data_IF_068416348869
#
_entry.id   IF_068416348869
#
_cell.length_a   1.000
_cell.length_b   1.000
_cell.length_c   1.000
_cell.angle_alpha   90.00
_cell.angle_beta   90.00
_cell.angle_gamma   90.00
#
_symmetry.space_group_name_H-M   'P 1'
#
loop_
_entity.id
_entity.type
_entity.pdbx_description
1 polymer ?
#
# COMPACT_ATOMS: atom_id res chain seq x y z
N UNK A 1 -6.89 -8.96 -1.31
CA UNK A 1 -7.04 -7.88 -2.86
C UNK A 1 -7.65 -8.87 -3.80
N UNK A 2 -8.84 -8.63 -4.29
CA UNK A 2 -9.45 -9.22 -4.85
C UNK A 2 -9.67 -8.29 -6.69
N UNK A 3 -9.82 -9.06 -7.68
CA UNK A 3 -10.00 -8.51 -9.22
C UNK A 3 -11.78 -9.24 -9.31
N UNK A 4 -12.56 -8.50 -9.01
CA UNK A 4 -13.43 -8.76 -9.87
C UNK A 4 -14.13 -7.73 -11.05
N UNK A 5 -15.12 -8.27 -11.62
CA UNK A 5 -15.36 -6.89 -12.87
C UNK A 5 -14.25 -6.07 -13.42
N UNK A 6 -13.01 -6.52 -13.72
CA UNK A 6 -12.06 -6.15 -13.65
C UNK A 6 -11.54 -4.54 -13.03
N UNK A 7 -12.06 -4.90 -11.70
CA UNK A 7 -11.41 -3.93 -10.64
C UNK A 7 -11.17 -4.29 -9.24
N UNK A 8 -9.46 -4.03 -9.48
CA UNK A 8 -8.86 -4.52 -7.65
C UNK A 8 -9.39 -3.86 -6.78
N UNK A 9 -9.90 -4.48 -6.07
CA UNK A 9 -10.30 -4.26 -4.05
C UNK A 9 -9.75 -4.88 -3.36
N UNK A 10 -9.85 -4.25 -1.89
CA UNK A 10 -8.91 -4.96 -0.65
C UNK A 10 -7.87 -4.45 -0.75
N UNK A 11 -6.69 -3.50 -1.30
CA UNK A 11 -5.60 -3.57 -1.61
C UNK A 11 -5.21 -2.76 -0.24
N UNK A 12 -4.75 -3.18 0.61
CA UNK A 12 -4.29 -2.68 2.31
C UNK A 12 -3.09 -2.22 1.67
N UNK A 13 -2.83 -0.41 2.25
CA UNK A 13 -1.32 0.00 2.71
C UNK A 13 -1.76 0.36 4.00
N UNK A 14 -0.12 -0.20 4.91
CA UNK A 14 -0.18 -0.10 6.59
C UNK A 14 1.04 1.11 6.37
N UNK A 15 0.46 2.08 7.10
CA UNK A 15 1.92 2.69 7.56
C UNK A 15 2.52 2.16 8.96
N UNK A 16 4.13 1.57 9.19
CA UNK A 16 4.46 1.59 10.55
C UNK A 16 4.10 2.25 11.61
N UNK A 17 3.62 1.93 12.91
CA UNK A 17 3.68 2.93 14.03
C UNK A 17 5.25 3.55 14.21
N UNK A 18 6.04 3.48 13.88
CA UNK A 18 7.38 3.99 13.88
C UNK A 18 7.85 4.56 12.90
N UNK A 19 6.99 5.13 12.25
CA UNK A 19 6.90 6.34 11.25
C UNK A 19 6.36 7.44 11.82
N UNK A 20 7.28 8.91 11.97
CA UNK A 20 6.98 9.86 12.51
C UNK A 20 5.18 10.49 11.55
N UNK A 21 4.72 11.15 12.57
CA UNK A 21 3.53 11.63 11.56
C UNK A 21 3.94 12.55 10.80
N UNK A 22 3.56 12.43 9.57
CA UNK A 22 3.88 13.31 8.49
C UNK A 22 2.49 13.09 7.45
N UNK A 23 1.54 14.03 7.12
CA UNK A 23 0.91 13.95 6.40
C UNK A 23 0.77 14.00 4.67
N UNK A 24 2.35 14.40 4.09
CA UNK A 24 2.86 14.17 2.75
C UNK A 24 2.79 12.40 2.22
N UNK A 25 3.07 11.64 3.33
CA UNK A 25 3.57 10.57 3.36
C UNK A 25 1.87 10.02 2.98
N UNK A 26 0.60 10.20 3.74
CA UNK A 26 -0.40 9.38 2.94
C UNK A 26 -0.82 10.10 1.50
N UNK A 27 -0.23 11.47 1.32
CA UNK A 27 -1.16 12.00 -0.18
C UNK A 27 -0.11 11.74 -0.81
N UNK A 28 1.40 11.19 -0.89
CA UNK A 28 2.10 10.66 -1.75
C UNK A 28 1.83 8.97 -2.11
N UNK A 29 1.66 8.35 -1.09
CA UNK A 29 0.52 7.23 -1.45
C UNK A 29 -0.94 7.36 -2.32
N UNK A 30 -1.56 8.34 -2.05
CA UNK A 30 -2.97 8.52 -3.25
C UNK A 30 -2.80 9.06 -4.34
N UNK A 31 -0.94 9.66 -4.28
CA UNK A 31 -0.45 9.62 -5.57
C UNK A 31 -0.15 8.66 -6.05
N UNK A 32 0.63 7.74 -6.07
CA UNK A 32 1.77 6.61 -6.21
C UNK A 32 -0.14 5.81 -6.77
N UNK A 33 -0.82 5.59 -6.36
CA UNK A 33 -1.43 4.64 -6.06
C UNK A 33 -2.89 5.24 -7.37
N UNK A 34 -2.91 6.24 -7.63
CA UNK A 34 -3.48 7.49 -8.67
C UNK A 34 -2.67 7.13 -10.02
N UNK A 35 -1.71 6.92 -10.16
CA UNK A 35 -1.05 6.81 -11.18
C UNK A 35 -0.82 5.59 -11.84
N UNK A 36 -0.51 4.39 -10.59
CA UNK A 36 -0.54 3.12 -10.62
C UNK A 36 -1.89 2.34 -11.37
N UNK A 37 -2.86 2.87 -10.74
CA UNK A 37 -4.00 2.82 -11.42
C UNK A 37 -4.35 3.13 -12.46
N UNK A 38 -3.86 4.07 -13.22
CA UNK A 38 -3.76 4.69 -14.50
C UNK A 38 -3.10 4.08 -15.54
N UNK A 39 -1.84 3.84 -14.64
CA UNK A 39 -0.85 2.86 -16.03
C UNK A 39 -1.48 1.32 -15.54
N UNK A 40 -1.77 0.52 -15.07
CA UNK A 40 -2.45 -0.65 -14.65
C UNK A 40 -3.47 -0.47 -15.61
N UNK A 41 -4.37 0.32 -16.04
CA UNK A 41 -5.47 0.54 -16.89
C UNK A 41 -5.06 0.37 -18.34
N UNK A 42 -3.75 1.43 -18.47
CA UNK A 42 -3.39 1.53 -20.40
C UNK A 42 -2.49 0.04 -20.26
N UNK A 43 -1.99 -0.43 -19.61
CA UNK A 43 -1.46 -1.52 -19.92
C UNK A 43 -1.89 -2.81 -19.81
N UNK A 44 -3.05 -2.93 -19.40
CA UNK A 44 -4.17 -3.96 -19.75
C UNK A 44 -5.57 -3.32 -20.64
N UNK A 45 -4.93 -2.59 -21.66
CA UNK A 45 -5.77 -2.17 -22.92
C UNK A 45 -7.05 -1.62 -22.05
N UNK A 46 -6.95 -1.08 -21.36
CA UNK A 46 -8.82 0.24 -20.35
C UNK A 46 -9.17 -1.12 -20.38
N UNK A 47 -9.12 -2.27 -19.55
CA UNK A 47 -9.59 -3.07 -18.82
C UNK A 47 -9.60 -2.56 -17.13
N UNK A 48 -8.55 -3.06 -16.49
CA UNK A 48 -8.09 -3.08 -14.88
C UNK A 48 -7.41 -1.85 -14.92
N UNK A 49 -8.29 -1.72 -13.29
CA UNK A 49 -7.90 -0.66 -12.47
C UNK A 49 -7.69 -0.69 -11.09
N UNK A 50 -7.33 -0.04 -9.87
CA UNK A 50 -7.45 -0.03 -8.47
C UNK A 50 -8.69 0.77 -8.61
N UNK A 51 -10.06 0.03 -8.13
CA UNK A 51 -10.88 0.84 -7.48
C UNK A 51 -11.01 1.16 -6.05
N UNK A 52 -10.61 0.72 -5.10
CA UNK A 52 -10.37 0.91 -4.14
C UNK A 52 -9.35 0.72 -3.24
N UNK A 53 -8.51 1.30 -2.32
CA UNK A 53 -7.21 1.46 -1.92
C UNK A 53 -7.59 1.97 -0.15
N UNK A 54 -6.97 1.22 0.67
CA UNK A 54 -7.56 1.09 2.10
C UNK A 54 -6.30 1.58 2.53
N UNK A 55 -5.95 2.90 3.02
CA UNK A 55 -4.70 3.37 3.99
C UNK A 55 -4.85 3.58 5.01
N UNK A 56 -3.87 2.17 6.09
CA UNK A 56 -3.95 1.80 7.51
C UNK A 56 -3.18 3.27 8.11
N UNK A 57 -3.56 4.09 8.81
CA UNK A 57 -3.29 5.06 9.61
C UNK A 57 -2.48 4.25 11.32
N UNK A 58 -1.33 4.33 11.63
CA UNK A 58 -0.58 3.82 12.82
C UNK A 58 -1.67 4.85 13.94
N UNK A 59 -1.57 3.82 14.92
CA UNK A 59 -2.64 4.24 16.03
C UNK A 59 -1.55 5.76 16.90
N UNK A 60 -0.48 5.73 16.53
CA UNK A 60 0.57 6.67 17.28
C UNK A 60 0.43 8.06 16.58
N UNK A 61 -0.36 8.16 15.44
CA UNK A 61 -0.54 9.62 15.01
C UNK A 61 -1.97 9.72 15.42
N UNK A 62 -1.89 11.60 15.15
CA UNK A 62 -3.24 12.06 15.53
C UNK A 62 -4.24 11.88 14.83
N UNK A 63 -5.51 11.32 15.82
CA UNK A 63 -6.58 10.48 15.14
C UNK A 63 -7.93 12.30 14.83
N UNK A 64 -7.75 11.99 13.30
CA UNK A 64 -8.50 12.95 12.80
C UNK A 64 -10.24 12.63 12.53
N UNK A 65 -11.16 13.37 12.26
CA UNK A 65 -12.53 12.99 11.66
C UNK A 65 -12.45 11.81 10.66
N UNK A 66 -11.83 12.62 9.66
CA UNK A 66 -12.10 11.31 8.50
C UNK A 66 -11.50 9.93 8.62
N UNK A 67 -11.14 9.87 9.55
CA UNK A 67 -10.23 8.72 9.82
C UNK A 67 -11.60 7.58 10.72
N UNK A 68 -11.58 6.36 9.39
CA UNK A 68 -12.40 4.95 9.98
C UNK A 68 -12.26 4.20 10.44
N UNK A 69 -12.19 3.23 11.62
CA UNK A 69 -12.15 2.05 12.37
C UNK A 69 -11.35 1.58 11.47
N UNK A 70 -10.50 1.20 11.80
CA UNK A 70 -9.35 0.02 11.34
C UNK A 70 -10.28 -1.44 11.07
N UNK A 71 -10.90 -1.58 12.09
CA UNK A 71 -11.83 -3.22 12.02
C UNK A 71 -10.55 -4.42 12.38
N UNK A 72 -10.85 -5.33 11.18
CA UNK A 72 -9.66 -6.13 11.17
C UNK A 72 -8.27 -6.34 10.28
N UNK A 73 -8.22 -4.68 9.62
CA UNK A 73 -6.50 -4.32 9.34
C UNK A 73 -5.73 -4.11 10.54
N UNK A 74 -4.59 -5.40 9.64
CA UNK A 74 -3.21 -4.93 10.44
C UNK A 74 -1.87 -4.76 9.39
N UNK A 75 -1.45 -3.99 10.21
CA UNK A 75 -0.04 -3.90 9.63
C UNK A 75 0.46 -5.24 8.58
N UNK A 76 0.60 -5.87 9.38
CA UNK A 76 1.14 -7.81 8.95
C UNK A 76 0.69 -8.11 7.86
N UNK A 77 -0.63 -7.55 7.79
CA UNK A 77 -1.72 -8.45 6.79
C UNK A 77 -1.98 -7.76 5.62
N UNK A 78 -1.13 -6.17 5.64
CA UNK A 78 -0.88 -5.37 4.26
C UNK A 78 -0.37 -5.75 3.38
N UNK A 79 -0.92 -5.27 2.26
CA UNK A 79 -0.25 -5.54 0.40
C UNK A 79 1.34 -5.12 0.22
N UNK A 80 1.06 -3.22 1.50
CA UNK A 80 2.03 -2.60 1.03
C UNK A 80 2.03 -2.08 2.30
N UNK A 81 3.42 -2.21 2.40
CA UNK A 81 3.96 -1.90 4.26
C UNK A 81 4.98 -0.68 3.67
N UNK A 82 4.58 0.55 4.61
CA UNK A 82 5.51 1.76 4.74
C UNK A 82 5.79 1.71 5.79
N UNK A 83 7.30 1.09 5.81
CA UNK A 83 8.34 1.39 7.02
C UNK A 83 9.90 1.60 6.34
N UNK A 84 10.70 2.49 8.17
CA UNK A 84 11.66 2.29 7.81
C UNK A 84 12.98 1.51 6.74
N UNK A 85 13.98 2.54 6.33
CA UNK A 85 14.60 1.90 5.48
C UNK A 85 15.12 0.61 5.69
N UNK A 86 15.34 -0.51 4.99
CA UNK A 86 15.68 -1.55 5.16
C UNK A 86 17.36 -1.54 5.07
N UNK A 87 18.08 -2.13 5.57
CA UNK A 87 19.55 -1.91 5.57
C UNK A 87 20.07 -2.87 4.07
N UNK A 88 19.51 -3.24 3.78
CA UNK A 88 19.92 -3.91 2.48
C UNK A 88 19.72 -3.16 1.16
N UNK A 89 18.07 -2.60 1.30
CA UNK A 89 17.63 -1.71 0.34
C UNK A 89 17.64 -0.22 0.22
N UNK A 90 17.96 0.15 1.59
CA UNK A 90 17.64 1.52 2.05
C UNK A 90 16.51 2.11 1.75
N UNK A 91 16.25 3.06 0.80
CA UNK A 91 15.08 3.92 0.42
C UNK A 91 14.41 3.16 -0.73
N UNK A 92 15.07 1.89 -1.43
CA UNK A 92 14.75 1.81 -2.62
C UNK A 92 13.26 0.41 -2.67
N UNK A 93 12.03 0.79 -3.35
CA UNK A 93 11.22 -0.44 -2.90
C UNK A 93 11.39 -1.59 -3.41
N UNK A 94 10.97 -2.53 -2.65
CA UNK A 94 11.22 -3.71 -2.97
C UNK A 94 9.74 -4.82 -2.75
N UNK A 95 9.80 -5.95 -3.35
CA UNK A 95 8.84 -7.05 -2.60
C UNK A 95 9.95 -8.47 -1.92
N UNK A 96 8.80 -8.22 -1.01
CA UNK A 96 9.66 -9.76 0.13
C UNK A 96 8.46 -10.65 -0.63
N UNK A 97 9.44 -12.03 -0.94
CA UNK A 97 8.94 -12.80 -2.01
C UNK A 97 9.89 -14.11 -1.10
N UNK A 98 9.03 -15.63 -0.97
CA UNK A 98 9.65 -16.26 -0.23
C UNK A 98 9.60 -17.51 -1.32
N UNK A 99 8.23 -17.20 -1.86
CA UNK A 99 7.77 -18.34 -3.09
C UNK A 99 8.16 -17.88 -4.32
N UNK A 100 9.11 -19.16 -4.87
CA UNK A 100 10.27 -18.34 -6.48
C UNK A 100 9.32 -17.95 -7.59
N UNK A 101 9.19 -17.92 -8.64
CA UNK A 101 8.65 -17.35 -9.86
C UNK A 101 7.22 -17.89 -9.84
N UNK A 102 6.69 -16.99 -10.31
CA UNK A 102 5.14 -17.45 -10.34
C UNK A 102 3.85 -17.59 -9.05
N UNK A 103 4.87 -17.44 -7.71
CA UNK A 103 3.86 -17.41 -6.82
C UNK A 103 4.03 -15.80 -6.33
N UNK A 104 2.53 -15.75 -5.55
CA UNK A 104 2.72 -14.10 -5.15
C UNK A 104 3.64 -14.05 -4.02
N UNK A 105 4.26 -12.10 -4.27
CA UNK A 105 5.10 -11.93 -2.82
C UNK A 105 4.15 -11.40 -1.95
N UNK A 106 4.82 -11.54 -0.63
CA UNK A 106 4.44 -11.56 0.98
C UNK A 106 3.95 -9.99 1.10
N UNK A 107 4.22 -9.44 0.49
CA UNK A 107 4.16 -7.69 0.86
C UNK A 107 5.16 -6.96 -0.26
N UNK A 108 4.68 -5.79 -0.72
CA UNK A 108 5.86 -4.86 -0.91
C UNK A 108 6.13 -3.90 -0.32
N UNK A 109 7.23 -3.65 0.15
CA UNK A 109 8.08 -2.58 1.06
C UNK A 109 8.05 -1.38 0.55
N UNK A 110 8.17 -0.56 0.91
CA UNK A 110 7.75 1.19 0.56
C UNK A 110 8.33 1.88 1.55
N UNK A 111 9.40 3.05 1.33
CA UNK A 111 9.89 4.17 2.20
C UNK A 111 8.99 5.26 2.32
N UNK A 112 8.65 6.28 3.38
CA UNK A 112 7.97 7.51 3.98
C UNK A 112 8.24 8.55 2.77
N UNK A 113 9.28 8.16 1.91
CA UNK A 113 10.37 9.37 1.02
C UNK A 113 9.69 9.03 -0.53
#
# INVERSE_FOLDING_TARGET
IKLENNEYTDVLVAINKDIPEDQQVVDRLKEIFTEASRDLYVATNNRTFFKEVKILIPNTWTKKPEYLPAGTKTFERANVRVDRPNPLYVDNPYVQQKGGCGEPGDYMHLTPK
#
